data_IF_280572851403
#
_entry.id   IF_280572851403
#
_cell.length_a   1.000
_cell.length_b   1.000
_cell.length_c   1.000
_cell.angle_alpha   90.00
_cell.angle_beta   90.00
_cell.angle_gamma   90.00
#
_symmetry.space_group_name_H-M   'P 1'
#
loop_
_entity.id
_entity.type
_entity.pdbx_description
1 polymer ?
#
# COMPACT_ATOMS: atom_id res chain seq x y z
N UNK A 1 24.97 16.87 -33.86
CA UNK A 1 23.51 16.61 -34.18
C UNK A 1 23.21 15.69 -34.98
N UNK A 2 22.62 14.70 -35.83
CA UNK A 2 22.41 14.25 -36.45
C UNK A 2 21.35 14.82 -38.22
N UNK A 3 20.74 16.51 -37.61
CA UNK A 3 20.27 16.65 -37.88
C UNK A 3 18.53 15.83 -38.33
N UNK A 4 18.19 15.45 -37.51
CA UNK A 4 16.86 14.01 -37.57
C UNK A 4 15.74 15.21 -36.32
N UNK A 5 15.41 15.79 -37.21
CA UNK A 5 14.19 16.18 -36.43
C UNK A 5 13.02 15.19 -35.97
N UNK A 6 12.75 13.92 -36.09
CA UNK A 6 12.33 12.47 -35.39
C UNK A 6 12.90 12.53 -34.04
N UNK A 7 14.21 12.86 -34.32
CA UNK A 7 14.81 12.67 -33.15
C UNK A 7 14.97 13.50 -32.17
N UNK A 8 14.82 14.94 -32.82
CA UNK A 8 14.68 16.23 -31.36
C UNK A 8 13.37 15.97 -30.42
N UNK A 9 12.45 15.66 -31.43
CA UNK A 9 10.96 15.71 -30.77
C UNK A 9 10.23 14.30 -29.86
N UNK A 10 11.32 13.16 -30.93
CA UNK A 10 10.97 12.13 -29.67
C UNK A 10 12.40 12.44 -28.27
N UNK A 11 13.32 12.97 -28.22
CA UNK A 11 14.08 13.16 -27.24
C UNK A 11 13.67 14.29 -25.80
N UNK A 12 12.63 15.38 -26.67
CA UNK A 12 12.54 15.98 -26.09
C UNK A 12 10.90 15.88 -25.40
N UNK A 13 10.23 14.86 -26.14
CA UNK A 13 8.66 14.25 -25.44
C UNK A 13 9.04 13.74 -24.30
N UNK A 14 10.30 12.47 -24.61
CA UNK A 14 10.49 11.86 -23.38
C UNK A 14 11.13 12.30 -22.17
N UNK A 15 11.81 13.10 -22.78
CA UNK A 15 12.87 13.96 -21.51
C UNK A 15 11.60 14.68 -20.78
N UNK A 16 10.98 15.10 -21.29
CA UNK A 16 9.98 16.04 -20.28
C UNK A 16 9.08 15.20 -19.50
N UNK A 17 8.20 14.14 -20.30
CA UNK A 17 7.72 13.30 -19.91
C UNK A 17 8.46 12.56 -18.58
N UNK A 18 9.75 11.89 -18.73
CA UNK A 18 10.10 11.41 -17.21
C UNK A 18 10.87 12.37 -16.60
N UNK A 19 10.85 13.86 -16.60
CA UNK A 19 10.72 14.67 -15.38
C UNK A 19 9.87 14.90 -14.80
N UNK A 20 8.75 14.85 -15.62
CA UNK A 20 7.57 15.08 -14.60
C UNK A 20 6.75 14.34 -14.19
N UNK A 21 7.38 13.10 -14.35
CA UNK A 21 7.08 11.83 -13.54
C UNK A 21 8.25 11.75 -12.53
N UNK A 22 8.93 12.00 -12.49
CA UNK A 22 9.89 11.96 -11.71
C UNK A 22 9.71 13.08 -10.16
N UNK A 23 9.32 14.53 -10.89
CA UNK A 23 8.45 14.92 -9.54
C UNK A 23 7.67 15.09 -9.06
N UNK A 24 6.49 13.94 -9.82
CA UNK A 24 5.15 13.43 -9.19
C UNK A 24 5.67 12.44 -8.44
N UNK A 25 6.38 11.55 -8.22
CA UNK A 25 7.40 10.46 -7.56
C UNK A 25 8.07 10.83 -6.30
N UNK A 26 8.73 12.25 -6.75
CA UNK A 26 9.24 12.71 -5.37
C UNK A 26 8.30 13.83 -5.05
N UNK A 27 7.34 14.33 -5.26
CA UNK A 27 6.02 14.88 -4.36
C UNK A 27 5.31 14.01 -3.58
N UNK A 28 4.81 12.89 -4.38
CA UNK A 28 4.77 11.74 -3.48
C UNK A 28 5.11 10.79 -2.33
N UNK A 29 6.31 10.79 -2.40
CA UNK A 29 7.49 10.83 -0.99
C UNK A 29 7.54 12.07 -0.21
N UNK A 30 6.95 12.98 -0.48
CA UNK A 30 7.86 13.97 0.50
C UNK A 30 8.88 14.76 0.31
N UNK A 31 9.70 14.11 -0.38
CA UNK A 31 11.57 14.21 -0.64
C UNK A 31 11.72 15.51 -2.13
N UNK A 32 12.67 16.03 -1.37
CA UNK A 32 13.26 17.43 -2.97
C UNK A 32 13.94 15.96 -3.61
N UNK A 33 13.49 17.12 -5.35
CA UNK A 33 14.10 16.09 -6.27
C UNK A 33 15.91 16.00 -5.63
N UNK A 34 16.64 16.99 -5.12
CA UNK A 34 18.01 17.10 -4.86
C UNK A 34 17.98 16.20 -3.85
N UNK A 35 17.03 16.00 -2.71
CA UNK A 35 17.27 15.17 -1.46
C UNK A 35 17.18 13.61 -2.34
N UNK A 36 16.67 13.32 -3.20
CA UNK A 36 16.48 11.96 -3.55
C UNK A 36 18.16 11.67 -4.95
N UNK A 37 18.13 12.71 -5.49
CA UNK A 37 19.28 12.55 -6.03
C UNK A 37 20.57 12.29 -5.35
N UNK A 38 20.48 13.09 -4.53
CA UNK A 38 21.87 13.52 -3.34
C UNK A 38 21.90 12.84 -1.75
N UNK A 39 20.93 11.98 -1.90
CA UNK A 39 20.82 11.47 -0.37
C UNK A 39 21.81 10.63 -0.02
N UNK A 40 22.75 10.51 -0.42
CA UNK A 40 23.86 10.05 -0.18
C UNK A 40 25.72 10.36 -0.37
N UNK A 41 25.21 11.67 -1.03
CA UNK A 41 26.39 12.51 -0.57
C UNK A 41 26.62 13.54 0.51
N UNK A 42 26.60 12.92 1.52
CA UNK A 42 27.01 14.09 2.66
C UNK A 42 25.89 14.02 3.89
N UNK A 43 25.15 12.68 4.19
CA UNK A 43 24.41 13.06 5.62
C UNK A 43 25.33 13.41 6.17
N UNK A 44 24.76 14.56 7.52
CA UNK A 44 25.36 14.09 8.67
C UNK A 44 25.21 13.26 9.75
N UNK A 45 26.49 11.83 10.19
CA UNK A 45 25.88 11.35 11.01
C UNK A 45 24.82 12.08 12.15
N UNK A 46 23.80 11.44 12.51
CA UNK A 46 22.72 12.19 13.69
C UNK A 46 21.48 11.95 13.32
N UNK A 47 20.71 11.17 13.13
CA UNK A 47 19.08 11.32 13.46
C UNK A 47 19.35 9.75 14.48
N UNK A 48 18.79 10.21 15.65
CA UNK A 48 18.74 9.01 16.57
C UNK A 48 17.15 8.31 15.70
N UNK A 49 17.77 6.93 16.53
CA UNK A 49 16.78 5.90 16.50
C UNK A 49 15.45 6.12 16.97
N UNK A 50 14.12 6.97 16.15
CA UNK A 50 13.01 6.95 16.68
C UNK A 50 12.85 5.63 17.91
N UNK A 51 12.28 6.03 19.17
CA UNK A 51 11.77 4.92 20.49
C UNK A 51 10.85 4.24 19.43
N UNK A 52 10.89 2.87 20.38
CA UNK A 52 9.99 1.63 20.18
C UNK A 52 8.55 2.19 20.45
N UNK A 53 7.76 2.88 19.84
CA UNK A 53 6.36 2.72 19.38
C UNK A 53 5.42 1.98 18.89
N UNK A 54 5.98 1.04 19.18
CA UNK A 54 5.47 -0.47 18.23
C UNK A 54 4.32 -1.02 19.46
N UNK A 55 2.91 -0.86 19.64
CA UNK A 55 2.20 -2.03 20.27
C UNK A 55 1.96 -3.28 20.05
N UNK A 56 1.72 -4.06 21.08
CA UNK A 56 2.14 -5.31 20.85
C UNK A 56 1.16 -6.14 19.43
N UNK A 57 1.83 -6.44 18.52
CA UNK A 57 1.09 -6.75 17.44
C UNK A 57 0.42 -8.54 17.81
N UNK A 58 -1.19 -8.17 17.37
CA UNK A 58 -2.50 -9.17 17.82
C UNK A 58 -2.40 -9.99 16.32
N UNK A 59 -1.83 -11.49 16.50
CA UNK A 59 -2.08 -11.84 15.41
C UNK A 59 -3.80 -12.86 15.03
N UNK A 60 -4.30 -12.90 14.09
CA UNK A 60 -5.92 -13.44 14.17
C UNK A 60 -5.31 -14.34 13.26
N UNK A 61 -6.34 -15.76 13.22
CA UNK A 61 -6.43 -16.79 12.65
C UNK A 61 -6.71 -16.22 11.16
N UNK A 62 -7.22 -17.44 9.86
CA UNK A 62 -7.68 -17.13 9.02
C UNK A 62 -8.94 -17.68 9.13
N UNK A 63 -9.90 -18.47 9.86
CA UNK A 63 -11.37 -18.45 9.72
C UNK A 63 -11.62 -17.07 10.84
N UNK A 64 -11.25 -15.99 11.56
CA UNK A 64 -11.69 -15.13 12.26
C UNK A 64 -11.58 -14.81 11.27
N UNK A 65 -10.43 -13.98 10.84
CA UNK A 65 -10.68 -12.93 9.44
C UNK A 65 -11.33 -13.04 8.74
N UNK A 66 -12.10 -14.05 7.92
CA UNK A 66 -13.01 -14.79 7.06
C UNK A 66 -14.27 -14.14 7.41
N UNK A 67 -14.66 -14.63 9.29
CA UNK A 67 -15.65 -14.08 9.70
C UNK A 67 -15.89 -12.38 9.04
N UNK A 68 -15.28 -11.55 9.75
CA UNK A 68 -14.63 -10.70 9.47
C UNK A 68 -15.01 -9.71 8.25
N UNK A 69 -14.91 -10.51 7.17
CA UNK A 69 -14.82 -9.85 6.37
C UNK A 69 -16.25 -10.52 5.45
N UNK A 70 -16.77 -11.37 5.90
CA UNK A 70 -17.92 -12.00 5.11
C UNK A 70 -19.07 -11.25 5.84
N UNK A 71 -18.65 -10.84 6.69
CA UNK A 71 -20.16 -9.54 7.27
C UNK A 71 -19.65 -8.12 7.59
N UNK A 72 -19.01 -7.74 6.49
CA UNK A 72 -18.50 -6.47 6.34
C UNK A 72 -20.04 -5.82 5.32
N UNK A 73 -19.44 -4.51 5.64
CA UNK A 73 -20.49 -3.93 4.38
C UNK A 73 -19.65 -3.50 3.48
N UNK A 74 -18.72 -2.48 3.81
CA UNK A 74 -17.37 -2.36 3.43
C UNK A 74 -15.90 -2.33 3.70
N UNK A 75 -15.13 -2.96 2.22
CA UNK A 75 -14.00 -3.41 2.38
C UNK A 75 -13.31 -2.74 1.16
N UNK A 76 -11.76 -1.78 1.95
CA UNK A 76 -11.08 -1.55 1.26
C UNK A 76 -9.44 -1.91 1.41
N UNK A 77 -8.81 -2.28 0.66
CA UNK A 77 -8.49 -3.84 -0.15
C UNK A 77 -7.20 -2.42 -0.43
N UNK A 78 -6.01 -2.47 -0.15
CA UNK A 78 -4.56 -1.75 0.02
C UNK A 78 -3.35 -2.77 -0.27
N UNK A 79 -3.37 -2.29 -1.93
CA UNK A 79 -2.02 -3.73 -2.06
C UNK A 79 -0.71 -2.32 -2.16
N UNK A 80 0.41 -3.51 -1.64
CA UNK A 80 1.39 -3.14 -1.89
C UNK A 80 2.35 -3.88 -2.56
N UNK A 81 3.76 -3.63 -2.04
CA UNK A 81 5.46 -4.23 -2.58
C UNK A 81 4.86 -5.78 -2.77
N UNK A 82 4.56 -6.44 -0.90
CA UNK A 82 4.66 -7.73 -0.72
C UNK A 82 3.65 -8.42 -1.46
N UNK A 83 2.39 -8.01 -2.06
CA UNK A 83 1.46 -8.35 -3.14
C UNK A 83 2.25 -9.29 -4.66
N UNK A 84 3.22 -7.93 -4.93
CA UNK A 84 3.70 -8.31 -6.39
C UNK A 84 4.76 -9.52 -5.95
N UNK A 85 5.51 -9.28 -5.26
CA UNK A 85 6.47 -10.52 -4.75
C UNK A 85 5.85 -11.47 -4.27
N UNK A 86 4.58 -11.76 -3.73
CA UNK A 86 4.28 -12.78 -3.72
C UNK A 86 3.04 -13.45 -5.25
N UNK A 87 3.09 -12.46 -6.22
CA UNK A 87 2.31 -12.52 -7.25
C UNK A 87 0.85 -13.15 -6.77
N UNK A 88 0.46 -12.22 -5.67
CA UNK A 88 -1.38 -12.72 -5.22
C UNK A 88 -1.78 -11.87 -5.99
N UNK A 89 -1.80 -10.77 -6.78
CA UNK A 89 -2.97 -10.04 -7.35
C UNK A 89 -4.15 -11.03 -8.24
N UNK A 90 -3.92 -12.22 -8.76
CA UNK A 90 -5.22 -13.08 -9.22
C UNK A 90 -6.06 -13.50 -7.88
N UNK A 91 -5.66 -14.03 -7.01
CA UNK A 91 -6.16 -14.61 -5.85
C UNK A 91 -7.00 -13.20 -4.87
N UNK A 92 -6.04 -12.37 -4.92
CA UNK A 92 -7.26 -11.28 -3.88
C UNK A 92 -7.91 -10.49 -4.79
N UNK A 93 -8.00 -10.72 -6.25
CA UNK A 93 -8.92 -10.07 -6.93
C UNK A 93 -10.29 -11.28 -6.87
N UNK A 94 -10.11 -12.52 -6.87
CA UNK A 94 -10.82 -13.45 -6.46
C UNK A 94 -11.68 -13.62 -4.88
N UNK A 95 -10.57 -12.99 -4.57
CA UNK A 95 -11.31 -12.93 -2.65
C UNK A 95 -12.35 -11.67 -2.87
N UNK A 96 -11.90 -10.82 -3.87
CA UNK A 96 -12.85 -9.27 -3.59
C UNK A 96 -14.16 -9.83 -4.51
N UNK A 97 -14.05 -10.66 -5.60
CA UNK A 97 -15.27 -10.91 -6.40
C UNK A 97 -16.22 -12.50 -5.87
N UNK A 98 -15.41 -13.09 -4.77
CA UNK A 98 -16.71 -13.33 -3.47
C UNK A 98 -16.94 -12.61 -2.46
N UNK A 99 -16.46 -11.18 -2.25
CA UNK A 99 -17.42 -10.44 -1.30
C UNK A 99 -18.28 -9.54 -1.86
N UNK A 100 -17.72 -9.10 -3.09
CA UNK A 100 -19.29 -8.54 -4.17
C UNK A 100 -19.93 -9.52 -3.95
N UNK A 101 -19.87 -10.51 -4.70
CA UNK A 101 -21.51 -11.65 -4.84
C UNK A 101 -22.27 -11.89 -3.54
N UNK A 102 -21.14 -11.15 -2.05
CA UNK A 102 -22.48 -11.47 -0.95
C UNK A 102 -22.82 -10.25 -0.88
N UNK A 103 -22.92 -8.80 -1.85
CA UNK A 103 -22.90 -7.95 -1.46
C UNK A 103 -22.24 -6.57 -0.91
N UNK A 104 -20.94 -7.12 -0.38
CA UNK A 104 -20.15 -6.27 0.55
C UNK A 104 -19.44 -4.93 -1.08
N UNK A 105 -19.57 -3.96 -0.57
CA UNK A 105 -18.81 -2.96 -1.05
C UNK A 105 -17.50 -3.20 -0.99
N UNK A 106 -16.68 -3.37 -2.23
CA UNK A 106 -15.30 -3.69 -2.25
C UNK A 106 -14.07 -2.63 -3.24
N UNK A 107 -13.78 -1.79 -2.46
CA UNK A 107 -12.18 -0.55 -3.31
C UNK A 107 -10.88 -1.29 -2.66
N UNK A 108 -10.32 -1.09 -4.01
CA UNK A 108 -8.72 -1.31 -3.92
C UNK A 108 -8.04 0.14 -4.23
N UNK A 109 -7.41 0.75 -2.86
CA UNK A 109 -6.74 1.92 -2.74
C UNK A 109 -5.38 2.31 -2.82
N UNK A 110 -5.21 2.75 -3.75
CA UNK A 110 -3.84 2.74 -4.52
C UNK A 110 -3.20 3.81 -3.97
N UNK A 111 -2.01 3.72 -3.15
CA UNK A 111 -0.81 4.59 -3.33
C UNK A 111 -0.07 5.26 -4.39
N UNK A 112 -0.08 6.10 -4.65
CA UNK A 112 1.21 6.69 -5.48
C UNK A 112 2.51 6.41 -5.87
N UNK A 113 3.06 5.72 -4.53
CA UNK A 113 4.50 5.06 -4.80
C UNK A 113 4.32 3.68 -4.15
N UNK A 114 3.13 3.38 -4.08
CA UNK A 114 3.21 1.80 -3.97
C UNK A 114 3.71 0.87 -4.84
N UNK A 115 4.61 0.33 -4.55
CA UNK A 115 5.56 -0.44 -4.87
C UNK A 115 7.10 -0.07 -5.70
N UNK A 116 7.30 -0.34 -6.37
CA UNK A 116 8.64 -0.26 -7.14
C UNK A 116 8.83 0.71 -8.47
N UNK A 117 7.32 1.11 -9.18
CA UNK A 117 7.89 1.83 -10.14
C UNK A 117 6.21 2.52 -10.24
N UNK A 118 6.23 3.98 -11.19
CA UNK A 118 4.88 4.05 -11.05
C UNK A 118 3.87 3.03 -11.44
N UNK A 119 2.82 3.47 -10.64
CA UNK A 119 1.84 3.06 -11.41
C UNK A 119 1.68 0.87 -11.29
N UNK A 120 2.77 0.86 -10.56
CA UNK A 120 3.22 -0.66 -10.28
C UNK A 120 1.64 -1.53 -10.06
N UNK A 121 0.75 -1.12 -9.14
CA UNK A 121 -0.46 -2.03 -8.42
C UNK A 121 -1.17 -1.82 -9.54
N UNK A 122 -1.40 -0.50 -10.26
CA UNK A 122 -2.35 -0.35 -11.33
C UNK A 122 -1.96 -1.46 -12.42
N UNK A 123 -0.93 -1.22 -12.58
CA UNK A 123 -0.56 -2.84 -13.74
C UNK A 123 -1.09 -4.02 -13.78
N UNK A 124 -0.55 -4.24 -11.87
CA UNK A 124 -0.82 -5.28 -11.35
C UNK A 124 -2.22 -6.08 -11.24
N UNK A 125 -2.95 -5.17 -11.02
CA UNK A 125 -4.79 -5.35 -10.85
C UNK A 125 -5.02 -5.79 -12.47
N UNK A 126 -4.89 -4.56 -12.73
CA UNK A 126 -5.00 -5.02 -14.46
C UNK A 126 -4.58 -5.70 -15.22
N UNK A 127 -3.63 -6.52 -15.39
CA UNK A 127 -3.44 -8.01 -15.48
C UNK A 127 -4.46 -8.93 -14.85
N UNK A 128 -4.80 -8.80 -13.49
CA UNK A 128 -5.47 -9.65 -12.98
C UNK A 128 -6.81 -9.79 -13.46
N UNK A 129 -7.13 -8.54 -14.16
CA UNK A 129 -8.76 -8.40 -14.53
C UNK A 129 -9.36 -7.56 -13.68
N UNK A 130 -8.76 -6.82 -12.82
CA UNK A 130 -9.63 -5.71 -11.90
C UNK A 130 -10.13 -5.01 -12.22
N UNK A 131 -11.11 -4.69 -12.93
CA UNK A 131 -12.16 -3.26 -13.53
C UNK A 131 -11.49 -1.78 -12.78
N UNK A 132 -11.50 -0.56 -13.90
CA UNK A 132 -10.90 0.15 -13.28
C UNK A 132 -11.62 0.95 -12.42
N UNK A 133 -13.29 0.80 -12.08
CA UNK A 133 -14.12 1.64 -11.43
C UNK A 133 -13.77 0.97 -9.83
N UNK A 134 -13.75 -0.09 -9.64
CA UNK A 134 -13.39 -0.07 -8.36
C UNK A 134 -11.62 -0.14 -7.66
N UNK A 135 -10.64 0.74 -8.68
CA UNK A 135 -9.50 1.15 -8.33
C UNK A 135 -9.69 2.71 -8.21
N UNK A 136 -8.94 3.30 -6.60
CA UNK A 136 -9.26 4.26 -6.21
C UNK A 136 -8.05 4.61 -5.93
N UNK A 137 -7.96 5.88 -6.41
CA UNK A 137 -6.69 6.42 -5.78
C UNK A 137 -6.74 7.16 -4.58
N UNK A 138 -5.24 7.71 -4.02
CA UNK A 138 -5.46 7.75 -1.86
C UNK A 138 -6.18 9.39 -1.45
N UNK A 139 -6.28 9.98 -2.92
CA UNK A 139 -6.79 11.41 -2.57
C UNK A 139 -8.38 11.53 -2.33
N UNK A 140 -9.03 10.09 -3.12
CA UNK A 140 -10.33 10.08 -3.04
C UNK A 140 -10.86 9.36 -2.10
N UNK A 141 -10.30 8.26 -2.00
CA UNK A 141 -10.01 6.95 -1.01
C UNK A 141 -10.25 7.59 0.70
N UNK A 142 -9.23 8.34 0.81
CA UNK A 142 -8.82 8.66 2.17
C UNK A 142 -9.73 9.54 3.38
N UNK A 143 -11.09 10.04 2.42
CA UNK A 143 -12.43 10.23 3.25
C UNK A 143 -13.05 9.04 3.42
N UNK A 144 -13.58 8.32 3.14
CA UNK A 144 -14.07 7.10 2.92
C UNK A 144 -13.32 5.72 3.78
N UNK A 145 -12.69 5.87 4.50
CA UNK A 145 -12.10 4.92 5.83
C UNK A 145 -12.10 5.19 6.80
N UNK A 146 -12.65 6.75 7.66
CA UNK A 146 -13.51 6.42 8.83
C UNK A 146 -15.13 5.89 8.59
N UNK A 147 -15.46 5.55 7.45
CA UNK A 147 -17.02 4.81 7.21
C UNK A 147 -17.05 3.13 6.65
N UNK A 148 -15.66 2.40 6.71
CA UNK A 148 -14.77 1.26 6.23
C UNK A 148 -14.65 0.17 7.32
N UNK A 149 -15.16 -0.60 7.20
CA UNK A 149 -15.45 -2.23 8.47
C UNK A 149 -14.24 -2.48 8.45
N UNK A 150 -13.74 -3.11 7.41
CA UNK A 150 -12.60 -3.73 7.15
C UNK A 150 -11.38 -2.97 5.94
N UNK A 151 -10.26 -2.75 6.39
CA UNK A 151 -9.00 -2.51 5.29
C UNK A 151 -8.24 -3.63 5.50
N UNK A 152 -8.19 -3.94 4.35
CA UNK A 152 -7.41 -5.57 4.19
C UNK A 152 -5.76 -5.25 3.54
N UNK A 153 -5.01 -4.85 4.10
CA UNK A 153 -3.29 -4.52 3.83
C UNK A 153 -2.87 -5.67 3.72
N UNK A 154 -2.35 -5.88 2.13
CA UNK A 154 -1.53 -7.10 1.76
C UNK A 154 -0.44 -6.19 1.10
N UNK A 155 0.93 -6.78 1.89
CA UNK A 155 2.02 -6.55 1.58
C UNK A 155 2.52 -4.91 1.57
N UNK A 156 1.71 -3.66 2.00
CA UNK A 156 2.17 -2.83 2.34
C UNK A 156 2.45 -2.13 3.83
N UNK A 157 3.56 -1.02 3.71
CA UNK A 157 4.00 -1.07 4.62
C UNK A 157 4.38 0.48 4.94
N UNK A 158 5.22 1.43 4.20
CA UNK A 158 5.43 2.50 4.33
C UNK A 158 4.13 3.52 3.82
N UNK A 159 4.06 2.66 3.33
CA UNK A 159 2.75 4.01 2.61
C UNK A 159 0.97 3.71 3.21
N UNK A 160 1.10 3.40 4.53
CA UNK A 160 -0.04 3.12 5.54
C UNK A 160 0.35 3.20 7.14
N UNK A 161 1.93 3.63 6.72
CA UNK A 161 2.41 4.31 8.07
C UNK A 161 2.17 5.30 8.99
N UNK A 162 1.39 5.40 10.26
CA UNK A 162 0.71 6.83 10.45
C UNK A 162 1.80 7.67 10.85
N UNK A 163 3.42 7.33 11.56
CA UNK A 163 4.05 7.90 11.71
C UNK A 163 4.53 8.69 11.09
N UNK A 164 4.49 9.00 9.60
CA UNK A 164 4.77 10.01 8.46
C UNK A 164 4.03 11.10 8.95
N UNK A 165 2.49 11.21 9.59
CA UNK A 165 2.02 12.31 10.42
C UNK A 165 2.18 13.10 11.49
N UNK A 166 2.50 11.99 12.18
CA UNK A 166 3.11 12.73 14.06
C UNK A 166 4.52 12.32 13.76
N UNK A 167 5.55 12.04 13.47
CA UNK A 167 6.72 11.33 14.20
C UNK A 167 7.31 12.69 12.97
N UNK A 168 7.87 13.72 13.51
CA UNK A 168 8.79 14.75 12.94
C UNK A 168 10.39 13.99 12.77
N UNK A 169 10.84 12.95 13.37
CA UNK A 169 12.15 12.67 13.28
C UNK A 169 12.13 11.31 12.38
N UNK A 170 11.03 10.97 12.24
CA UNK A 170 10.94 9.75 10.81
C UNK A 170 11.43 9.87 9.32
N UNK A 171 12.24 9.21 8.58
CA UNK A 171 12.65 9.57 7.07
C UNK A 171 10.95 9.55 6.44
N UNK A 172 10.19 9.13 6.47
CA UNK A 172 8.53 9.81 5.99
C UNK A 172 7.72 10.44 6.75
N UNK A 173 8.19 11.64 7.62
CA UNK A 173 7.74 12.22 7.94
C UNK A 173 6.91 13.32 6.76
N UNK A 174 5.92 13.71 6.54
CA UNK A 174 4.91 15.00 5.80
C UNK A 174 4.71 14.31 4.61
N UNK A 175 5.51 12.29 4.25
CA UNK A 175 4.51 11.53 3.03
C UNK A 175 2.92 11.37 3.23
N UNK A 176 2.37 11.92 2.19
CA UNK A 176 0.93 11.14 2.21
C UNK A 176 1.01 9.68 2.60
N UNK A 177 -0.14 9.37 3.16
CA UNK A 177 -0.49 7.81 3.50
C UNK A 177 -1.79 7.74 3.43
N UNK A 178 -2.22 6.26 2.69
CA UNK A 178 -3.30 5.59 3.46
C UNK A 178 -4.09 5.55 4.90
N UNK A 179 -5.46 6.46 4.97
CA UNK A 179 -5.63 6.88 5.83
C UNK A 179 -5.74 5.53 6.83
N UNK A 180 -5.67 3.73 6.67
CA UNK A 180 -5.85 2.80 7.25
C UNK A 180 -6.32 2.43 8.37
N UNK A 181 -5.65 3.64 9.22
CA UNK A 181 -5.60 3.34 10.60
C UNK A 181 -7.17 3.91 11.08
N UNK A 182 -7.78 4.65 10.79
CA UNK A 182 -9.20 5.28 10.81
C UNK A 182 -10.44 4.08 10.72
N UNK A 183 -10.12 3.12 9.89
CA UNK A 183 -11.15 2.30 9.46
C UNK A 183 -11.54 1.12 10.97
N UNK A 184 -12.67 0.73 10.94
CA UNK A 184 -13.29 0.03 11.99
C UNK A 184 -12.01 -0.93 12.54
N UNK A 185 -11.97 -2.10 11.54
CA UNK A 185 -10.68 -2.96 11.67
C UNK A 185 -10.12 -2.64 10.47
N UNK A 186 -8.76 -3.21 10.86
CA UNK A 186 -7.49 -3.13 9.68
C UNK A 186 -6.89 -5.00 10.16
N UNK A 187 -7.10 -5.58 8.65
CA UNK A 187 -5.93 -6.88 8.71
C UNK A 187 -4.69 -6.49 7.77
N UNK A 188 -3.76 -6.61 8.29
CA UNK A 188 -2.49 -6.52 7.70
C UNK A 188 -1.87 -8.46 7.49
N UNK A 189 -1.60 -8.43 6.36
CA UNK A 189 -0.96 -9.26 5.67
C UNK A 189 0.32 -9.19 5.18
N UNK A 190 1.06 -9.87 5.85
CA UNK A 190 2.76 -9.95 5.96
C UNK A 190 3.38 -11.16 6.48
N UNK A 191 4.93 -11.80 6.03
CA UNK A 191 4.95 -12.95 6.54
C UNK A 191 5.93 -12.80 7.59
N UNK A 192 5.92 -11.85 8.62
CA UNK A 192 6.68 -11.26 9.44
C UNK A 192 7.07 -9.96 10.52
N UNK A 193 7.33 -9.59 11.11
CA UNK A 193 8.02 -8.39 11.65
C UNK A 193 8.55 -7.47 11.09
N UNK A 194 9.39 -7.75 9.59
CA UNK A 194 10.48 -6.82 8.79
C UNK A 194 10.10 -5.95 8.89
N UNK A 195 11.02 -4.95 8.46
CA UNK A 195 10.61 -3.11 8.24
C UNK A 195 10.21 -2.96 6.67
N UNK A 196 9.92 -1.96 6.27
CA UNK A 196 9.53 -1.49 4.46
C UNK A 196 10.83 -0.90 4.27
N UNK A 197 10.70 0.07 3.20
CA UNK A 197 11.66 0.25 2.04
C UNK A 197 12.53 1.48 3.17
N UNK A 198 11.86 2.33 3.91
CA UNK A 198 12.19 3.35 4.80
C UNK A 198 12.85 2.82 5.50
N UNK A 199 12.76 1.32 5.95
CA UNK A 199 13.65 0.85 7.58
C UNK A 199 13.13 1.30 8.79
N UNK A 200 11.53 1.85 8.97
CA UNK A 200 11.32 2.31 10.26
C UNK A 200 10.04 1.65 10.73
N UNK A 201 9.97 1.28 12.11
CA UNK A 201 8.84 -0.01 12.28
C UNK A 201 7.62 0.97 12.12
N UNK A 202 6.51 0.30 12.05
CA UNK A 202 4.81 0.86 11.84
C UNK A 202 4.14 0.89 13.09
N UNK A 203 3.71 1.88 13.53
CA UNK A 203 2.85 1.67 14.60
C UNK A 203 1.58 1.01 14.50
N UNK A 204 0.93 1.39 12.92
CA UNK A 204 -0.15 0.72 12.53
C UNK A 204 -0.56 -0.74 13.45
N UNK A 205 0.67 -1.97 13.46
CA UNK A 205 1.03 -2.84 12.94
C UNK A 205 0.62 -3.09 14.91
N UNK A 206 0.74 -2.37 16.35
CA UNK A 206 0.07 -2.43 17.11
C UNK A 206 -0.84 -2.19 17.48
N UNK A 207 -1.80 -1.00 16.82
CA UNK A 207 -2.89 -0.42 17.03
C UNK A 207 -3.82 -1.44 17.00
N UNK A 208 -5.08 -0.94 17.76
CA UNK A 208 -6.41 -1.65 18.56
C UNK A 208 -7.09 -2.39 18.23
N UNK A 209 -7.23 -1.50 16.85
CA UNK A 209 -8.28 -1.98 15.55
C UNK A 209 -7.30 -2.56 14.46
N UNK A 210 -6.17 -2.98 14.72
CA UNK A 210 -5.23 -3.49 13.87
C UNK A 210 -5.36 -5.09 14.33
N UNK A 211 -5.16 -6.09 13.17
CA UNK A 211 -4.40 -7.43 13.67
C UNK A 211 -3.63 -7.87 12.30
N UNK A 212 -3.03 -9.38 12.48
CA UNK A 212 -2.26 -9.76 11.58
C UNK A 212 -2.35 -10.60 11.35
N UNK A 213 -2.37 -11.08 10.41
CA UNK A 213 -2.38 -11.73 8.97
C UNK A 213 -1.03 -12.53 8.65
N UNK A 214 -0.61 -13.13 9.51
CA UNK A 214 1.33 -13.65 8.90
C UNK A 214 0.98 -14.72 7.73
N UNK A 215 1.83 -14.66 7.26
CA UNK A 215 2.04 -15.62 5.59
C UNK A 215 2.22 -15.14 4.79
N UNK A 216 3.13 -16.36 3.29
CA UNK A 216 3.00 -15.28 2.13
C UNK A 216 1.43 -14.61 1.72
N UNK A 217 1.64 -14.02 0.83
CA UNK A 217 0.09 -13.24 0.58
C UNK A 217 -0.31 -13.86 -0.41
N UNK A 218 0.05 -14.85 -0.90
CA UNK A 218 -0.55 -15.64 -2.42
C UNK A 218 -1.38 -16.56 -1.45
N UNK A 219 -0.80 -17.11 -0.31
CA UNK A 219 -1.37 -18.38 -0.08
C UNK A 219 -2.06 -17.90 1.11
N UNK A 220 -2.45 -16.75 1.90
CA UNK A 220 -2.97 -16.52 3.00
C UNK A 220 -4.38 -15.65 2.17
N UNK A 221 -4.35 -15.27 1.15
CA UNK A 221 -5.27 -14.87 -0.32
C UNK A 221 -6.07 -16.04 -0.14
N UNK A 222 -5.38 -17.26 -0.79
CA UNK A 222 -6.14 -18.54 -1.07
C UNK A 222 -6.71 -19.24 0.44
N UNK A 223 -6.47 -19.26 1.19
CA UNK A 223 -7.13 -19.70 2.61
C UNK A 223 -7.79 -18.96 2.45
N UNK A 224 -8.28 -17.39 2.27
CA UNK A 224 -9.05 -16.26 2.79
C UNK A 224 -10.07 -17.29 2.24
N UNK A 225 -10.05 -17.03 0.68
CA UNK A 225 -11.16 -17.69 0.06
C UNK A 225 -11.70 -18.70 0.39
N UNK A 226 -10.73 -19.50 0.40
CA UNK A 226 -11.39 -20.74 0.48
C UNK A 226 -12.26 -20.94 2.13
N UNK A 227 -11.97 -20.09 3.30
CA UNK A 227 -12.33 -20.02 4.40
C UNK A 227 -13.98 -19.09 4.27
N UNK A 228 -14.15 -17.95 3.36
CA UNK A 228 -15.04 -17.51 2.79
C UNK A 228 -16.28 -18.11 2.33
N UNK A 229 -15.96 -18.86 1.68
CA UNK A 229 -17.03 -19.93 0.85
C UNK A 229 -17.66 -21.14 1.44
N UNK A 230 -17.08 -20.89 2.87
CA UNK A 230 -17.37 -22.12 3.80
C UNK A 230 -18.47 -21.66 4.70
N UNK A 231 -18.51 -20.10 4.92
CA UNK A 231 -19.71 -19.58 5.67
C UNK A 231 -20.68 -19.21 4.99
#
# INVERSE_FOLDING_TARGET
MLGNAAMIIAGTVVGAAGTLLTQLMAKAMNRSLANVLFSGFGAPEGMEVAAEAGGVMKPIDIEDAAIQLAYAQKVVIVPGYGMAVAQAQHKIWSLAQLLEQRGVDVKFAIHPVAGRMPGHMNVLLAEAGVPYEVIVDMEDINEDFPNTDVSVVVGANDVVNPGARTDTSSPIYGMPILDVDKSHNVLIVKRGRGTGFAGVENPLFGADNTRMLFGDAQDVANKLVAAVKRL
#
